data_IF_026936770329
#
_entry.id   IF_026936770329
#
_cell.length_a   1.000
_cell.length_b   1.000
_cell.length_c   1.000
_cell.angle_alpha   90.00
_cell.angle_beta   90.00
_cell.angle_gamma   90.00
#
_symmetry.space_group_name_H-M   'P 1'
#
loop_
_entity.id
_entity.type
_entity.pdbx_description
1 polymer ?
#
# COMPACT_ATOMS: atom_id res chain seq x y z
N UNK A 1 -7.94 -20.17 -44.91
CA UNK A 1 -6.97 -19.14 -44.80
C UNK A 1 -7.02 -17.76 -44.17
N UNK A 2 -6.74 -16.82 -42.99
CA UNK A 2 -6.61 -15.98 -42.67
C UNK A 2 -5.68 -15.70 -42.79
N UNK A 3 -5.22 -14.38 -43.66
CA UNK A 3 -3.80 -13.48 -43.92
C UNK A 3 -3.99 -12.89 -41.96
N UNK A 4 -2.36 -12.05 -42.46
CA UNK A 4 -1.89 -11.67 -41.13
C UNK A 4 -1.73 -10.26 -41.53
N UNK A 5 -2.62 -8.82 -41.05
CA UNK A 5 -2.18 -7.83 -40.88
C UNK A 5 -3.80 -7.24 -40.14
N UNK A 6 -3.67 -6.81 -39.27
CA UNK A 6 -4.35 -5.91 -38.35
C UNK A 6 -3.71 -5.43 -36.83
N UNK A 7 -2.89 -4.50 -36.84
CA UNK A 7 -2.38 -3.70 -35.37
C UNK A 7 -3.73 -3.59 -35.06
N UNK A 8 -3.51 -4.47 -33.78
CA UNK A 8 -5.01 -4.23 -33.18
C UNK A 8 -5.20 -3.06 -32.92
N UNK A 9 -6.54 -3.07 -33.33
CA UNK A 9 -7.81 -2.20 -32.55
C UNK A 9 -7.74 -1.30 -31.64
N UNK A 10 -6.50 -0.20 -31.91
CA UNK A 10 -7.04 0.42 -30.83
C UNK A 10 -8.38 1.21 -31.21
N UNK A 11 -9.07 0.56 -30.43
CA UNK A 11 -10.60 1.26 -30.34
C UNK A 11 -10.81 2.48 -30.10
N UNK A 12 -11.48 3.17 -31.25
CA UNK A 12 -11.38 5.05 -30.94
C UNK A 12 -12.13 5.05 -29.66
N UNK A 13 -11.43 5.45 -28.53
CA UNK A 13 -12.24 6.27 -27.37
C UNK A 13 -12.73 7.31 -27.96
N UNK A 14 -14.14 7.44 -27.80
CA UNK A 14 -14.94 8.80 -27.89
C UNK A 14 -14.10 9.78 -27.37
N UNK A 15 -14.55 11.00 -28.23
CA UNK A 15 -13.64 12.04 -27.64
C UNK A 15 -14.18 12.45 -26.45
N UNK A 16 -15.25 11.98 -26.20
CA UNK A 16 -15.67 12.60 -24.50
C UNK A 16 -15.19 11.65 -23.08
N UNK A 17 -14.16 10.89 -23.79
CA UNK A 17 -13.72 9.72 -22.88
C UNK A 17 -12.06 10.45 -22.90
N UNK A 18 -11.55 11.37 -23.22
CA UNK A 18 -10.40 12.58 -23.43
C UNK A 18 -10.64 13.02 -22.05
N UNK A 19 -10.54 12.66 -20.87
CA UNK A 19 -10.15 13.55 -19.89
C UNK A 19 -9.38 14.15 -19.83
N UNK A 20 -9.82 15.66 -18.54
CA UNK A 20 -8.73 16.61 -19.00
C UNK A 20 -8.20 16.87 -17.67
N UNK A 21 -7.07 15.41 -16.80
CA UNK A 21 -6.64 15.48 -15.39
C UNK A 21 -6.42 16.53 -15.14
N UNK A 22 -6.06 18.20 -15.61
CA UNK A 22 -5.70 19.01 -14.80
C UNK A 22 -6.81 19.33 -14.02
N UNK A 23 -7.77 19.14 -14.63
CA UNK A 23 -8.63 19.50 -13.87
C UNK A 23 -9.94 18.03 -12.73
N UNK A 24 -8.62 17.30 -12.64
CA UNK A 24 -9.06 16.13 -11.47
C UNK A 24 -9.14 16.60 -9.83
N UNK A 25 -10.43 16.54 -9.30
CA UNK A 25 -10.25 16.62 -8.18
C UNK A 25 -9.70 15.55 -6.98
N UNK A 26 -8.61 15.82 -6.21
CA UNK A 26 -7.91 14.56 -5.45
C UNK A 26 -8.91 14.04 -5.17
N UNK A 27 -8.34 12.60 -4.90
CA UNK A 27 -9.42 11.61 -4.43
C UNK A 27 -10.09 11.05 -3.02
N UNK A 28 -11.04 11.79 -2.56
CA UNK A 28 -11.88 11.93 -1.30
C UNK A 28 -11.33 10.88 -0.63
N UNK A 29 -10.80 9.55 -0.96
CA UNK A 29 -10.40 8.11 -0.29
C UNK A 29 -9.14 8.40 -0.09
N UNK A 30 -8.87 9.20 -0.92
CA UNK A 30 -6.85 9.43 -0.42
C UNK A 30 -6.32 10.06 0.88
N UNK A 31 -7.69 10.76 1.49
CA UNK A 31 -7.47 11.46 3.10
C UNK A 31 -7.93 10.53 3.66
N UNK A 32 -8.76 9.38 3.63
CA UNK A 32 -9.12 8.39 4.85
C UNK A 32 -7.84 7.66 5.37
N UNK A 33 -6.86 7.76 4.94
CA UNK A 33 -5.13 7.39 5.72
C UNK A 33 -4.77 8.34 6.62
N UNK A 34 -5.48 7.90 7.75
CA UNK A 34 -4.84 8.94 8.56
C UNK A 34 -3.54 9.21 9.23
N UNK A 35 -2.71 10.01 9.50
CA UNK A 35 -1.45 10.66 8.55
C UNK A 35 -0.29 9.35 9.63
N UNK A 36 0.40 8.42 8.33
CA UNK A 36 1.51 7.78 9.04
C UNK A 36 0.68 6.49 9.77
N UNK A 37 -0.03 5.97 9.12
CA UNK A 37 -0.39 4.06 9.38
C UNK A 37 0.86 3.63 8.24
N UNK A 38 1.17 2.77 8.95
CA UNK A 38 2.47 1.85 8.34
C UNK A 38 1.74 0.72 8.29
N UNK A 39 1.89 -0.24 7.01
CA UNK A 39 1.32 -1.18 6.80
C UNK A 39 2.62 -2.62 6.49
N UNK A 40 2.45 -3.41 7.46
CA UNK A 40 3.21 -4.07 7.81
C UNK A 40 3.00 -5.64 7.30
N UNK A 41 3.91 -6.28 6.49
CA UNK A 41 3.58 -7.41 6.09
C UNK A 41 3.81 -8.52 7.13
N UNK A 42 3.39 -9.68 7.26
CA UNK A 42 3.95 -10.66 8.50
C UNK A 42 4.16 -11.53 7.84
N UNK A 43 5.03 -12.73 7.89
CA UNK A 43 5.33 -13.89 7.44
C UNK A 43 4.37 -14.98 7.63
N UNK A 44 4.01 -15.87 7.37
CA UNK A 44 2.83 -16.85 7.48
C UNK A 44 3.08 -17.49 8.74
N UNK A 45 4.28 -17.86 9.09
CA UNK A 45 4.73 -18.45 10.61
C UNK A 45 4.38 -17.46 11.64
N UNK A 46 4.35 -16.25 11.12
CA UNK A 46 4.41 -15.13 12.35
C UNK A 46 2.82 -14.94 12.57
N UNK A 47 2.15 -14.76 11.34
CA UNK A 47 0.97 -14.68 11.27
C UNK A 47 0.07 -15.79 11.69
N UNK A 48 0.30 -16.99 11.70
CA UNK A 48 -0.36 -18.12 12.53
C UNK A 48 -0.32 -17.76 13.97
N UNK A 49 0.78 -17.17 14.73
CA UNK A 49 0.52 -17.30 16.06
C UNK A 49 -0.42 -15.59 16.70
N UNK A 50 0.78 -14.58 15.75
CA UNK A 50 -0.39 -13.28 16.14
C UNK A 50 -1.69 -13.17 15.25
N UNK A 51 -2.79 -13.24 15.39
CA UNK A 51 -3.95 -13.21 14.67
C UNK A 51 -4.41 -11.61 14.36
N UNK A 52 -3.93 -10.78 15.50
CA UNK A 52 -4.67 -9.56 15.92
C UNK A 52 -3.38 -8.47 15.79
N UNK A 53 -3.47 -7.45 15.51
CA UNK A 53 -2.58 -6.08 15.36
C UNK A 53 -2.39 -5.64 16.86
N UNK A 54 -3.29 -5.86 17.93
CA UNK A 54 -2.91 -5.70 19.09
C UNK A 54 -2.02 -6.37 19.60
N UNK A 55 -1.98 -8.25 19.44
CA UNK A 55 -1.14 -9.27 20.13
C UNK A 55 0.35 -8.58 19.76
N UNK A 56 0.58 -8.54 18.39
CA UNK A 56 1.81 -7.97 18.04
C UNK A 56 2.40 -6.85 18.46
N UNK A 57 1.53 -6.05 18.67
CA UNK A 57 2.20 -4.19 18.85
C UNK A 57 2.23 -4.61 20.89
N UNK A 58 1.80 -5.25 21.47
CA UNK A 58 1.63 -5.83 22.56
C UNK A 58 3.66 -6.19 23.21
N UNK A 59 3.89 -6.83 22.09
CA UNK A 59 4.90 -8.08 21.97
C UNK A 59 5.85 -6.73 21.68
N UNK A 60 5.65 -6.32 21.09
CA UNK A 60 6.75 -5.24 19.84
C UNK A 60 7.10 -4.09 21.43
N UNK A 61 5.71 -3.98 22.07
CA UNK A 61 6.22 -3.08 23.31
C UNK A 61 7.13 -3.40 24.40
N UNK A 62 6.58 -4.82 24.82
CA UNK A 62 7.70 -5.65 26.05
C UNK A 62 8.92 -5.77 25.59
N UNK A 63 9.47 -5.90 24.54
CA UNK A 63 10.32 -5.99 23.79
C UNK A 63 11.26 -4.54 23.88
N UNK A 64 10.34 -3.39 23.39
CA UNK A 64 11.09 -2.16 23.27
C UNK A 64 11.14 -2.31 24.66
N UNK A 65 10.74 -2.33 26.12
CA UNK A 65 10.85 -1.93 27.69
C UNK A 65 11.70 -2.78 27.64
N UNK A 66 12.08 -4.12 27.50
CA UNK A 66 12.93 -4.80 27.71
C UNK A 66 14.47 -4.41 27.31
N UNK A 67 14.75 -3.97 26.21
CA UNK A 67 15.42 -3.73 26.09
C UNK A 67 16.45 -2.00 26.77
N UNK A 68 17.16 -2.42 26.73
CA UNK A 68 17.73 -1.07 27.63
C UNK A 68 18.12 0.02 26.34
N UNK A 69 17.66 1.32 27.07
CA UNK A 69 18.03 2.54 26.35
C UNK A 69 19.07 2.80 25.60
N UNK A 70 19.45 2.35 24.78
CA UNK A 70 20.88 2.58 24.16
C UNK A 70 20.49 2.41 22.68
N UNK A 71 20.54 3.07 22.09
CA UNK A 71 20.84 3.36 20.50
C UNK A 71 20.24 2.88 19.35
N UNK A 72 19.25 3.25 19.22
CA UNK A 72 18.00 3.14 18.23
C UNK A 72 17.54 4.40 17.19
N UNK A 73 17.94 5.71 17.56
CA UNK A 73 17.63 6.93 16.84
C UNK A 73 19.03 7.27 16.20
N UNK A 74 19.79 6.43 15.68
CA UNK A 74 21.16 7.12 14.23
C UNK A 74 21.13 5.98 13.55
N UNK A 75 21.18 6.95 12.42
CA UNK A 75 21.03 6.34 10.75
C UNK A 75 19.78 5.24 10.69
N UNK A 76 19.12 6.21 9.00
CA UNK A 76 19.51 6.67 8.20
C UNK A 76 17.81 7.68 7.84
#
# INVERSE_FOLDING_TARGET
>A
MKSPESTEQAQEILSEYHFDYSKAKPNRFATVQPKTQVTVTLEPDVAQIFTTSEAVNNVLRAILAALPNSQLYGRV
#
